data_IF_553415422153
#
_entry.id   IF_553415422153
#
_cell.length_a   1.000
_cell.length_b   1.000
_cell.length_c   1.000
_cell.angle_alpha   90.00
_cell.angle_beta   90.00
_cell.angle_gamma   90.00
#
_symmetry.space_group_name_H-M   'P 1'
#
loop_
_entity.id
_entity.type
_entity.pdbx_description
1 polymer ?
#
# COMPACT_ATOMS: atom_id res chain seq x y z
N UNK A 1 40.95 -16.65 7.28
CA UNK A 1 40.35 -17.48 7.01
C UNK A 1 38.91 -17.31 7.86
N UNK A 2 39.61 -16.88 9.46
CA UNK A 2 38.29 -16.98 10.47
C UNK A 2 37.76 -15.53 10.16
N UNK A 3 38.44 -14.40 10.31
CA UNK A 3 37.91 -13.47 10.03
C UNK A 3 37.10 -13.22 8.27
N UNK A 4 36.75 -13.38 7.59
CA UNK A 4 36.47 -13.34 6.05
C UNK A 4 34.75 -13.93 6.38
N UNK A 5 34.85 -15.26 6.72
CA UNK A 5 33.78 -16.10 7.22
C UNK A 5 32.94 -15.75 8.76
N UNK A 6 33.44 -15.02 9.03
CA UNK A 6 32.41 -14.26 10.26
C UNK A 6 32.13 -13.19 9.93
N UNK A 7 32.67 -12.00 8.84
CA UNK A 7 32.30 -10.89 8.25
C UNK A 7 31.19 -11.33 7.03
N UNK A 8 31.17 -12.54 6.25
CA UNK A 8 30.33 -12.54 5.68
C UNK A 8 28.94 -13.57 6.22
N UNK A 9 29.04 -13.64 7.66
CA UNK A 9 27.77 -14.70 8.34
C UNK A 9 27.23 -13.45 8.46
N UNK A 10 27.80 -12.38 9.10
CA UNK A 10 27.25 -11.15 9.97
C UNK A 10 26.59 -10.46 8.49
N UNK A 11 26.79 -10.32 7.57
CA UNK A 11 26.25 -9.90 5.87
C UNK A 11 25.05 -10.48 6.14
N UNK A 12 25.14 -11.95 5.76
CA UNK A 12 23.84 -12.99 5.77
C UNK A 12 22.73 -12.62 6.78
N UNK A 13 22.93 -12.58 7.86
CA UNK A 13 22.47 -12.50 9.22
C UNK A 13 22.13 -10.83 8.92
N UNK A 14 22.21 -10.11 8.73
CA UNK A 14 21.87 -8.71 8.15
C UNK A 14 21.36 -8.76 7.10
N UNK A 15 21.18 -9.15 5.89
CA UNK A 15 20.16 -9.22 4.90
C UNK A 15 19.30 -9.80 4.90
N UNK A 16 19.14 -11.04 5.98
CA UNK A 16 18.30 -12.07 6.38
C UNK A 16 17.42 -11.14 6.96
N UNK A 17 17.77 -10.45 8.18
CA UNK A 17 16.34 -9.19 9.02
C UNK A 17 15.73 -8.39 7.80
N UNK A 18 16.78 -7.44 7.12
CA UNK A 18 16.15 -6.56 6.17
C UNK A 18 14.97 -7.20 5.48
N UNK A 19 15.47 -8.25 4.85
CA UNK A 19 14.40 -9.32 4.06
C UNK A 19 12.98 -9.67 4.66
N UNK A 20 13.02 -10.09 6.28
CA UNK A 20 12.04 -10.32 6.89
C UNK A 20 11.41 -8.70 6.90
N UNK A 21 11.83 -7.93 7.13
CA UNK A 21 11.37 -6.66 7.98
C UNK A 21 10.51 -6.43 6.70
N UNK A 22 11.38 -6.09 5.16
CA UNK A 22 10.19 -5.90 4.22
C UNK A 22 9.34 -6.89 3.62
N UNK A 23 9.31 -8.08 3.73
CA UNK A 23 8.44 -9.02 3.91
C UNK A 23 7.18 -8.63 4.84
N UNK A 24 7.01 -8.71 6.27
CA UNK A 24 6.48 -7.59 7.22
C UNK A 24 5.45 -6.36 6.75
N UNK A 25 6.38 -5.51 6.49
CA UNK A 25 5.70 -4.61 5.62
C UNK A 25 4.87 -4.38 4.48
N UNK A 26 5.22 -5.50 4.07
CA UNK A 26 4.19 -5.50 2.76
C UNK A 26 3.64 -6.33 2.80
N UNK A 27 3.19 -7.49 3.82
CA UNK A 27 2.08 -8.30 3.73
C UNK A 27 1.22 -6.53 4.97
N UNK A 28 1.26 -6.20 5.82
CA UNK A 28 0.98 -5.21 6.13
C UNK A 28 -0.19 -4.07 4.88
N UNK A 29 0.78 -3.74 4.23
CA UNK A 29 0.29 -3.15 3.25
C UNK A 29 -0.75 -3.72 1.96
N UNK A 30 -0.53 -4.92 2.40
CA UNK A 30 -1.33 -5.99 1.43
C UNK A 30 -2.98 -6.46 2.16
N UNK A 31 -2.94 -6.03 3.81
CA UNK A 31 -4.02 -6.23 4.78
C UNK A 31 -4.74 -4.89 4.20
N UNK A 32 -3.79 -3.74 4.43
CA UNK A 32 -4.55 -2.45 4.30
C UNK A 32 -5.73 -2.56 2.80
N UNK A 33 -5.20 -2.86 1.70
CA UNK A 33 -5.10 -2.88 0.81
C UNK A 33 -6.44 -3.69 0.38
N UNK A 34 -6.92 -5.06 0.95
CA UNK A 34 -7.16 -6.06 0.72
C UNK A 34 -8.82 -5.41 1.58
N UNK A 35 -8.84 -4.78 2.83
CA UNK A 35 -9.62 -4.53 3.75
C UNK A 35 -10.49 -3.28 3.17
N UNK A 36 -9.64 -2.40 2.32
CA UNK A 36 -9.93 -0.77 1.71
C UNK A 36 -10.87 -1.23 0.39
N UNK A 37 -11.47 -2.42 0.03
CA UNK A 37 -11.65 -2.68 -1.17
C UNK A 37 -13.19 -2.62 -1.12
N UNK A 38 -14.02 -1.42 -1.57
CA UNK A 38 -15.29 -0.87 -1.64
C UNK A 38 -16.30 -1.63 -2.40
N UNK A 39 -17.18 -2.12 -2.28
CA UNK A 39 -18.43 -2.77 -3.06
C UNK A 39 -19.34 -1.37 -3.43
N UNK A 40 -19.75 -1.33 -4.72
CA UNK A 40 -20.48 -0.62 -5.05
C UNK A 40 -21.82 -1.59 -4.81
N UNK A 41 -22.59 -0.60 -3.66
CA UNK A 41 -24.09 -0.74 -3.92
C UNK A 41 -24.83 0.00 -4.77
N UNK A 42 -25.77 -0.35 -4.90
CA UNK A 42 -26.87 0.63 -5.71
C UNK A 42 -27.71 1.56 -4.48
N UNK A 43 -27.21 3.09 -4.92
CA UNK A 43 -28.03 4.54 -4.00
C UNK A 43 -29.28 4.34 -4.30
N UNK A 44 -29.98 4.19 -3.67
CA UNK A 44 -31.65 4.13 -3.54
C UNK A 44 -32.58 5.26 -2.76
N UNK A 45 -31.53 6.32 -2.07
CA UNK A 45 -31.85 7.45 -1.35
C UNK A 45 -30.85 8.33 -1.18
N UNK A 46 -31.81 9.65 -0.73
CA UNK A 46 -30.52 10.74 -0.49
C UNK A 46 -30.10 10.27 0.92
N UNK A 47 -30.70 9.77 2.16
CA UNK A 47 -30.22 9.44 3.47
C UNK A 47 -28.88 8.48 2.84
N UNK A 48 -29.37 7.30 2.03
CA UNK A 48 -28.09 6.30 1.36
C UNK A 48 -26.56 7.06 0.90
N UNK A 49 -27.21 7.82 0.51
CA UNK A 49 -26.43 8.35 -0.53
C UNK A 49 -25.34 9.44 0.18
N UNK A 50 -25.78 9.58 1.30
CA UNK A 50 -25.06 10.90 2.37
C UNK A 50 -24.27 9.93 3.26
N UNK A 51 -24.63 8.55 3.65
CA UNK A 51 -23.73 7.60 4.00
C UNK A 51 -22.73 7.17 3.47
N UNK A 52 -22.80 6.79 2.27
CA UNK A 52 -21.94 6.56 1.31
C UNK A 52 -20.58 7.33 1.17
N UNK A 53 -21.39 8.71 0.96
CA UNK A 53 -19.74 10.18 1.05
C UNK A 53 -19.86 9.73 2.39
N UNK A 54 -20.00 9.89 3.20
CA UNK A 54 -19.22 9.52 4.77
C UNK A 54 -18.25 8.76 5.03
N UNK A 55 -18.78 7.52 4.54
CA UNK A 55 -17.68 6.05 4.20
C UNK A 55 -16.90 6.12 3.59
N UNK A 56 -16.80 6.40 2.57
CA UNK A 56 -15.35 6.67 1.70
C UNK A 56 -14.92 8.23 2.07
N UNK A 57 -15.68 9.18 2.63
CA UNK A 57 -14.17 9.78 3.13
C UNK A 57 -13.64 9.63 4.47
N UNK A 58 -14.21 8.43 5.16
CA UNK A 58 -13.79 7.80 6.07
C UNK A 58 -12.31 6.85 5.79
N UNK A 59 -12.98 5.80 5.11
CA UNK A 59 -11.95 4.86 4.17
C UNK A 59 -10.51 6.16 3.49
N UNK A 60 -11.06 7.06 3.46
CA UNK A 60 -9.94 7.72 2.56
C UNK A 60 -9.00 8.16 3.45
N UNK A 61 -9.68 8.47 4.98
CA UNK A 61 -8.71 9.09 5.83
C UNK A 61 -7.38 8.44 6.20
N UNK A 62 -8.82 6.83 6.84
CA UNK A 62 -7.83 5.22 7.26
C UNK A 62 -6.37 5.52 6.19
N UNK A 63 -6.98 5.20 5.05
CA UNK A 63 -5.93 4.86 3.91
C UNK A 63 -4.51 6.35 3.93
N UNK A 64 -5.01 7.02 3.74
CA UNK A 64 -4.03 8.23 4.08
C UNK A 64 -3.38 8.27 5.38
N UNK A 65 -3.36 7.68 6.30
CA UNK A 65 -2.96 7.60 7.42
C UNK A 65 -1.74 6.38 7.54
N UNK A 66 -2.46 5.86 6.51
CA UNK A 66 -1.30 4.61 6.36
C UNK A 66 -0.67 4.75 5.12
N UNK A 67 0.14 5.97 4.72
CA UNK A 67 0.80 6.29 3.57
C UNK A 67 2.21 6.11 4.32
N UNK A 68 2.39 6.23 5.51
CA UNK A 68 4.13 6.25 6.46
C UNK A 68 4.50 4.79 5.95
N UNK A 69 3.36 3.60 6.05
CA UNK A 69 4.41 2.20 5.78
C UNK A 69 4.39 2.16 4.18
N UNK A 70 3.48 2.72 3.08
CA UNK A 70 3.77 2.72 1.85
C UNK A 70 5.65 3.15 1.67
N UNK A 71 6.08 4.23 2.51
CA UNK A 71 7.13 5.15 2.23
C UNK A 71 8.01 4.15 3.05
N UNK A 72 7.82 3.54 4.34
CA UNK A 72 8.74 2.84 4.78
C UNK A 72 9.30 1.46 3.64
N UNK A 73 8.05 1.06 3.27
CA UNK A 73 8.20 -0.35 2.89
C UNK A 73 9.30 -0.29 0.86
N UNK A 74 8.60 0.94 0.47
CA UNK A 74 9.64 2.03 -0.85
C UNK A 74 11.34 2.17 0.15
N UNK A 75 11.50 2.44 1.25
CA UNK A 75 12.60 2.39 1.69
C UNK A 75 13.61 1.06 1.96
N UNK A 76 12.67 0.35 2.67
CA UNK A 76 13.53 -0.94 2.74
C UNK A 76 13.70 -1.65 1.31
N UNK A 77 12.32 -1.84 0.08
CA UNK A 77 12.93 -1.97 -1.24
C UNK A 77 14.59 -1.63 -1.40
N UNK A 78 14.16 0.09 -1.41
CA UNK A 78 15.35 0.38 -2.07
C UNK A 78 17.08 0.23 -1.43
N UNK A 79 16.68 -0.37 -0.16
CA UNK A 79 18.08 -0.87 0.50
C UNK A 79 18.71 -2.64 0.03
N UNK A 80 17.18 -2.86 -0.16
CA UNK A 80 17.33 -4.13 -0.61
C UNK A 80 17.68 -4.06 -2.16
N UNK A 81 17.51 -3.35 -2.99
CA UNK A 81 17.91 -3.13 -4.04
C UNK A 81 19.40 -2.93 -4.13
N UNK A 82 20.07 -2.12 -3.42
CA UNK A 82 21.19 -1.62 -3.63
C UNK A 82 21.93 -2.72 -2.88
N UNK A 83 21.86 -3.73 -2.37
CA UNK A 83 22.87 -4.61 -2.38
C UNK A 83 22.09 -6.42 -2.78
N UNK A 84 21.31 -6.38 -3.35
CA UNK A 84 20.90 -7.28 -4.08
C UNK A 84 21.69 -7.71 -5.63
N UNK A 85 21.66 -8.98 -5.85
CA UNK A 85 21.89 -9.00 -7.61
C UNK A 85 21.08 -8.50 -8.39
N UNK A 86 21.03 -8.66 -9.72
CA UNK A 86 20.00 -8.34 -10.67
C UNK A 86 18.46 -9.03 -10.94
N UNK A 87 18.64 -10.01 -10.40
CA UNK A 87 17.78 -10.99 -10.89
C UNK A 87 16.58 -10.80 -9.60
N UNK A 88 17.35 -10.59 -8.46
CA UNK A 88 16.75 -10.24 -6.39
C UNK A 88 15.78 -8.85 -7.06
N UNK A 89 17.21 -7.44 -7.58
CA UNK A 89 16.70 -6.51 -7.48
C UNK A 89 15.14 -6.25 -8.48
N UNK A 90 15.23 -6.92 -9.56
CA UNK A 90 14.12 -6.90 -10.59
C UNK A 90 12.90 -7.10 -10.02
N UNK A 91 12.95 -8.42 -8.96
CA UNK A 91 12.03 -9.21 -8.31
C UNK A 91 11.14 -8.37 -7.02
N UNK A 92 11.87 -7.05 -6.57
CA UNK A 92 11.98 -6.42 -5.47
C UNK A 92 11.47 -5.04 -6.37
N UNK A 93 11.44 -4.57 -7.28
CA UNK A 93 11.45 -3.40 -7.76
C UNK A 93 9.90 -3.35 -8.69
N UNK A 94 9.83 -4.71 -9.18
CA UNK A 94 8.30 -4.97 -9.69
C UNK A 94 7.33 -5.42 -8.80
N UNK A 95 7.81 -6.24 -7.37
CA UNK A 95 6.87 -6.00 -6.36
C UNK A 95 6.16 -4.39 -6.00
N UNK A 96 7.59 -3.50 -5.42
CA UNK A 96 6.68 -1.95 -5.36
C UNK A 96 6.47 -1.53 -6.23
N UNK A 97 6.49 -1.85 -7.68
CA UNK A 97 6.26 -0.87 -9.10
C UNK A 97 4.35 -1.46 -8.55
N UNK A 98 4.14 -2.64 -8.55
CA UNK A 98 2.98 -3.22 -8.23
C UNK A 98 1.79 -2.73 -7.06
N UNK A 99 2.76 -2.79 -5.59
CA UNK A 99 2.02 -2.39 -4.62
C UNK A 99 1.67 -0.92 -4.64
N UNK A 100 2.83 0.15 -5.13
CA UNK A 100 2.25 1.30 -5.64
C UNK A 100 1.37 1.97 -6.53
N UNK A 101 1.45 1.15 -7.61
CA UNK A 101 0.15 1.32 -8.51
C UNK A 101 -1.30 0.92 -7.74
N UNK A 102 -1.73 -0.20 -7.06
CA UNK A 102 -2.73 -0.90 -6.33
C UNK A 102 -3.23 0.31 -5.53
N UNK A 103 -1.92 0.93 -4.80
CA UNK A 103 -2.19 1.90 -3.81
C UNK A 103 -2.79 3.28 -3.70
N UNK A 104 -2.22 3.41 -5.45
CA UNK A 104 -2.45 4.90 -5.69
C UNK A 104 -3.94 4.48 -6.71
N UNK A 105 -4.30 3.67 -7.45
CA UNK A 105 -4.96 2.93 -7.87
C UNK A 105 -6.68 3.06 -6.58
N UNK A 106 -6.15 2.50 -5.60
CA UNK A 106 -7.19 2.72 -5.02
C UNK A 106 -7.62 3.79 -4.18
N UNK A 107 -6.57 4.47 -3.72
CA UNK A 107 -7.20 6.15 -3.64
C UNK A 107 -7.66 7.06 -4.47
N UNK A 108 -6.95 6.89 -5.86
CA UNK A 108 -8.01 7.91 -6.86
C UNK A 108 -9.00 7.30 -6.99
N UNK A 109 -9.78 5.62 -7.17
CA UNK A 109 -11.00 4.52 -7.18
C UNK A 109 -11.85 5.68 -6.34
N UNK A 110 -11.33 5.97 -5.13
CA UNK A 110 -12.34 6.27 -4.00
C UNK A 110 -12.68 7.42 -3.79
N UNK A 111 -11.46 8.51 -4.57
CA UNK A 111 -11.61 10.35 -5.06
C UNK A 111 -12.83 10.33 -5.77
N UNK A 112 -12.85 9.47 -6.62
CA UNK A 112 -13.28 9.79 -8.06
C UNK A 112 -14.66 9.63 -7.54
N UNK A 113 -15.07 8.03 -6.83
CA UNK A 113 -16.48 7.75 -6.40
C UNK A 113 -16.94 8.60 -5.42
N UNK A 114 -16.19 9.69 -4.40
CA UNK A 114 -16.68 10.48 -3.33
C UNK A 114 -16.81 11.49 -4.19
N UNK A 115 -16.36 11.93 -5.06
CA UNK A 115 -16.72 13.13 -5.56
C UNK A 115 -18.24 13.12 -7.12
N UNK A 116 -18.29 11.82 -7.84
CA UNK A 116 -19.50 11.34 -8.19
C UNK A 116 -20.55 11.45 -7.21
N UNK A 117 -20.50 10.88 -5.96
CA UNK A 117 -21.32 10.71 -5.08
C UNK A 117 -21.88 12.19 -4.31
N UNK A 118 -20.99 13.02 -4.09
CA UNK A 118 -21.20 14.05 -3.52
C UNK A 118 -21.84 15.18 -5.15
N UNK A 119 -21.60 14.57 -6.37
CA UNK A 119 -22.27 15.55 -7.61
C UNK A 119 -23.67 14.95 -7.63
N UNK A 120 -23.88 13.81 -7.46
CA UNK A 120 -24.84 13.51 -7.47
C UNK A 120 -26.16 13.65 -6.44
N UNK A 121 -25.71 14.18 -5.20
CA UNK A 121 -26.11 14.57 -4.18
C UNK A 121 -27.13 15.75 -4.28
N UNK A 122 -25.68 16.73 -4.47
CA UNK A 122 -26.08 18.26 -5.36
C UNK A 122 -27.78 18.33 -6.50
N UNK A 123 -27.63 17.40 -7.05
CA UNK A 123 -28.47 17.17 -7.78
C UNK A 123 -30.05 16.73 -7.70
N UNK A 124 -29.91 15.90 -6.07
CA UNK A 124 -31.26 15.60 -5.89
C UNK A 124 -31.76 16.80 -4.66
N UNK A 125 -30.95 17.75 -3.76
CA UNK A 125 -31.36 18.90 -3.15
C UNK A 125 -31.85 19.82 -3.56
#
# INVERSE_FOLDING_TARGET
MLSLARSQRAQLEHNMEIWKDFCQTMDKVRCVLARSQYTDEPVTSLAGLHFDILKITHDLNDIQNQQAEIDLLNERGRDITRQADHSNRQNVEKQLSNINREWNDLLSGLESRRDTLTKLAQHWD
#
